data_IF_527961969995
#
_entry.id   IF_527961969995
#
_cell.length_a   1.000
_cell.length_b   1.000
_cell.length_c   1.000
_cell.angle_alpha   90.00
_cell.angle_beta   90.00
_cell.angle_gamma   90.00
#
_symmetry.space_group_name_H-M   'P 1'
#
loop_
_entity.id
_entity.type
_entity.pdbx_description
1 polymer ?
#
# COMPACT_ATOMS: atom_id res chain seq x y z
N UNK A 1 -18.58 -7.92 3.10
CA UNK A 1 -17.20 -7.47 3.35
C UNK A 1 -17.85 -6.03 3.99
N UNK A 2 -16.54 -5.90 5.29
CA UNK A 2 -16.76 -5.20 6.28
C UNK A 2 -16.91 -3.63 5.69
N UNK A 3 -17.39 -2.68 5.71
CA UNK A 3 -17.04 -1.64 5.81
C UNK A 3 -15.50 -0.56 5.67
N UNK A 4 -14.30 -1.29 6.56
CA UNK A 4 -13.22 -1.00 6.89
C UNK A 4 -12.77 -1.79 5.25
N UNK A 5 -12.47 -3.20 4.78
CA UNK A 5 -11.76 -3.45 3.91
C UNK A 5 -12.09 -2.48 2.66
N UNK A 6 -13.68 -2.38 2.24
CA UNK A 6 -13.72 -1.37 1.39
C UNK A 6 -12.88 -0.04 0.63
N UNK A 7 -12.76 0.67 2.04
CA UNK A 7 -12.43 1.84 2.62
C UNK A 7 -10.63 1.80 2.46
N UNK A 8 -9.94 0.35 3.01
CA UNK A 8 -8.57 0.06 2.67
C UNK A 8 -8.59 -0.16 1.30
N UNK A 9 -9.38 -0.28 0.77
CA UNK A 9 -9.38 -0.88 -0.80
C UNK A 9 -9.26 0.35 -1.58
N UNK A 10 -9.74 1.34 -1.04
CA UNK A 10 -10.25 3.26 -1.78
C UNK A 10 -9.07 3.52 -1.59
N UNK A 11 -8.04 3.52 0.07
CA UNK A 11 -7.05 3.96 0.12
C UNK A 11 -5.65 3.74 -1.05
N UNK A 12 -5.76 2.17 -1.16
CA UNK A 12 -4.67 1.63 -2.07
C UNK A 12 -5.02 1.82 -3.28
N UNK A 13 -6.08 2.29 -3.99
CA UNK A 13 -6.56 2.47 -5.44
C UNK A 13 -6.00 4.18 -5.60
N UNK A 14 -6.09 4.91 -4.62
CA UNK A 14 -5.77 6.65 -4.80
C UNK A 14 -4.38 6.33 -4.33
N UNK A 15 -3.60 5.52 -3.89
CA UNK A 15 -2.26 5.78 -3.29
C UNK A 15 -1.79 5.20 -4.83
N UNK A 16 -1.89 4.44 -5.22
CA UNK A 16 -0.83 3.58 -6.62
C UNK A 16 -1.54 4.81 -7.46
N UNK A 17 -2.38 5.49 -7.80
CA UNK A 17 -2.35 6.66 -8.68
C UNK A 17 -1.61 7.53 -8.42
N UNK A 18 -1.73 7.81 -6.97
CA UNK A 18 -0.75 9.28 -6.76
C UNK A 18 0.88 8.63 -7.10
N UNK A 19 1.46 7.24 -6.85
CA UNK A 19 1.96 6.47 -6.72
C UNK A 19 3.32 6.98 -8.66
N UNK A 20 2.43 6.35 -9.38
CA UNK A 20 2.27 6.21 -10.74
C UNK A 20 3.30 7.31 -11.41
N UNK A 21 2.94 8.92 -11.17
CA UNK A 21 3.66 10.11 -11.54
C UNK A 21 5.12 9.81 -10.65
N UNK A 22 5.30 9.31 -9.74
CA UNK A 22 6.82 9.72 -9.10
C UNK A 22 7.14 8.59 -9.55
N UNK A 23 6.56 7.11 -10.31
CA UNK A 23 7.31 6.38 -10.90
C UNK A 23 7.82 6.80 -12.25
N UNK A 24 6.91 7.37 -12.85
CA UNK A 24 7.18 7.78 -14.37
C UNK A 24 8.24 8.84 -14.45
N UNK A 25 8.37 9.71 -13.62
CA UNK A 25 9.55 10.67 -13.14
C UNK A 25 10.96 10.21 -12.74
N UNK A 26 10.69 8.78 -11.88
CA UNK A 26 11.99 8.31 -11.61
C UNK A 26 12.52 7.62 -12.52
N UNK A 27 11.80 7.35 -14.17
CA UNK A 27 11.93 6.09 -14.84
C UNK A 27 12.46 6.87 -16.00
N UNK A 28 12.98 8.70 -15.46
CA UNK A 28 13.12 9.58 -16.74
C UNK A 28 12.23 9.49 -17.47
N UNK A 29 11.22 9.13 -17.92
CA UNK A 29 9.76 8.94 -18.83
C UNK A 29 9.50 10.40 -19.20
N UNK A 30 9.60 11.17 -17.79
CA UNK A 30 9.23 12.49 -17.88
C UNK A 30 10.09 13.45 -17.07
N UNK A 31 10.59 14.39 -17.84
CA UNK A 31 10.99 15.58 -17.38
C UNK A 31 10.17 16.17 -16.38
N UNK A 32 10.09 16.02 -15.07
CA UNK A 32 9.49 16.58 -14.20
C UNK A 32 10.37 18.01 -13.54
N UNK A 33 9.76 19.70 -13.32
CA UNK A 33 10.16 20.39 -12.61
C UNK A 33 10.62 20.31 -11.50
N UNK A 34 11.88 20.25 -11.20
CA UNK A 34 13.08 20.51 -9.71
C UNK A 34 11.74 20.26 -8.53
N UNK A 35 10.91 22.30 -8.86
CA UNK A 35 10.03 21.76 -7.61
C UNK A 35 8.72 20.96 -7.38
N UNK A 36 7.98 20.81 -8.54
CA UNK A 36 7.35 19.26 -8.58
C UNK A 36 7.91 18.12 -7.93
N UNK A 37 9.25 17.57 -8.25
CA UNK A 37 9.68 16.55 -7.59
C UNK A 37 9.89 16.83 -6.34
N UNK A 38 10.42 18.06 -5.58
CA UNK A 38 10.35 18.12 -4.25
C UNK A 38 8.99 18.09 -3.89
N UNK A 39 8.25 18.12 -4.07
CA UNK A 39 6.71 18.31 -3.12
C UNK A 39 6.15 16.84 -4.00
N UNK A 40 6.18 16.21 -4.57
CA UNK A 40 6.36 14.98 -4.84
C UNK A 40 6.75 13.75 -4.19
N UNK A 41 8.05 14.20 -3.75
CA UNK A 41 9.05 13.12 -2.83
C UNK A 41 8.23 13.18 -1.19
N UNK A 42 8.12 14.56 -1.19
CA UNK A 42 7.44 15.64 -0.14
C UNK A 42 5.92 14.92 0.29
N UNK A 43 5.54 14.80 -0.79
CA UNK A 43 4.16 13.93 -0.19
C UNK A 43 4.02 12.13 -0.42
N UNK A 44 5.09 12.07 -1.26
CA UNK A 44 5.05 10.35 -0.98
C UNK A 44 5.62 9.60 0.73
N UNK A 45 6.11 10.46 1.31
CA UNK A 45 6.37 9.84 2.55
C UNK A 45 4.82 10.06 3.30
N UNK A 46 4.01 10.59 3.33
CA UNK A 46 2.93 10.25 4.25
C UNK A 46 2.30 8.95 3.30
N UNK A 47 1.93 9.03 2.08
CA UNK A 47 1.49 8.20 1.22
C UNK A 47 2.41 6.58 1.86
N UNK A 48 3.68 6.09 1.67
CA UNK A 48 4.18 5.32 2.06
C UNK A 48 3.70 4.70 3.79
N UNK A 49 3.76 5.84 4.36
CA UNK A 49 3.39 5.41 5.76
C UNK A 49 2.14 4.86 5.86
N UNK A 50 0.98 5.37 5.24
CA UNK A 50 -0.17 5.02 4.88
C UNK A 50 -0.32 3.36 4.56
N UNK A 51 0.01 3.44 3.67
CA UNK A 51 0.71 1.87 2.50
C UNK A 51 1.64 0.87 3.95
N UNK A 52 2.22 1.15 4.62
CA UNK A 52 3.38 0.54 5.89
C UNK A 52 2.28 0.05 6.41
N UNK A 53 1.03 0.90 7.19
CA UNK A 53 -0.21 0.43 8.28
C UNK A 53 -1.03 -0.76 7.52
N UNK A 54 -1.48 -0.19 6.22
CA UNK A 54 -2.66 -1.48 5.62
C UNK A 54 -1.48 -2.67 5.47
N UNK A 55 -0.34 -2.47 5.08
CA UNK A 55 0.34 -3.35 4.62
C UNK A 55 0.37 -4.43 6.24
N UNK A 56 0.96 -3.87 6.83
CA UNK A 56 1.05 -4.66 8.48
C UNK A 56 -0.12 -5.10 8.92
N UNK A 57 -1.41 -4.51 8.70
CA UNK A 57 -3.01 -5.04 9.31
C UNK A 57 -2.88 -6.29 8.37
N UNK A 58 -2.68 -6.09 6.97
CA UNK A 58 -3.28 -7.28 6.07
C UNK A 58 -2.52 -8.36 6.54
N UNK A 59 -0.93 -8.28 6.69
CA UNK A 59 0.05 -9.36 7.17
C UNK A 59 -0.31 -10.48 8.48
N UNK A 60 -0.73 -9.33 9.50
CA UNK A 60 -1.37 -9.80 10.43
C UNK A 60 -2.39 -10.76 10.37
N UNK A 61 -3.56 -10.26 9.24
CA UNK A 61 -4.54 -11.16 8.89
C UNK A 61 -3.72 -12.16 8.50
N UNK A 62 -3.13 -12.60 7.49
CA UNK A 62 -2.62 -13.14 6.96
C UNK A 62 -1.83 -14.48 7.74
N UNK A 63 -1.29 -13.92 8.55
CA UNK A 63 -0.17 -14.38 9.41
C UNK A 63 -1.19 -15.30 10.30
N UNK A 64 -2.33 -14.58 11.10
CA UNK A 64 -3.14 -15.33 11.63
C UNK A 64 -3.79 -16.70 11.13
N UNK A 65 -4.17 -16.42 10.06
CA UNK A 65 -5.15 -16.89 9.11
C UNK A 65 -4.31 -18.38 8.45
N UNK A 66 -2.94 -18.37 8.38
CA UNK A 66 -1.55 -19.11 8.31
C UNK A 66 -1.25 -19.94 9.45
N UNK A 67 -1.28 -19.12 10.59
CA UNK A 67 -1.32 -19.59 12.32
C UNK A 67 -2.76 -21.03 12.29
N UNK A 68 -3.54 -20.45 12.14
CA UNK A 68 -5.02 -21.08 12.33
C UNK A 68 -5.34 -22.04 11.41
N UNK A 69 -4.88 -21.93 10.25
CA UNK A 69 -4.66 -22.96 9.37
C UNK A 69 -3.31 -24.41 10.27
N UNK A 70 -2.35 -24.00 10.70
CA UNK A 70 -1.53 -24.99 11.04
C UNK A 70 -2.18 -25.60 12.33
N UNK A 71 -3.18 -24.97 13.31
CA UNK A 71 -3.20 -25.18 14.57
C UNK A 71 -5.04 -26.16 14.25
N UNK A 72 -5.15 -26.01 13.21
CA UNK A 72 -6.33 -27.24 12.66
C UNK A 72 -5.66 -28.52 12.76
N UNK A 73 -6.26 -29.74 13.89
CA UNK A 73 -5.52 -31.12 13.53
C UNK A 73 -6.22 -31.30 12.21
N UNK A 74 -5.45 -31.48 11.28
CA UNK A 74 -6.58 -31.82 9.79
C UNK A 74 -7.06 -33.36 10.35
N UNK A 75 -8.00 -33.36 9.78
CA UNK A 75 -9.16 -35.37 9.40
C UNK A 75 -7.91 -35.99 8.77
N UNK A 76 -6.43 -36.28 9.91
CA UNK A 76 -5.77 -37.50 9.03
C UNK A 76 -5.40 -38.17 10.48
#
# INVERSE_FOLDING_TARGET
MKKSEILEGVILLLSAVLLLPIWMASAEKIELPPTLLKVLSFLQYPIIIVLGVIFVRRLRRVIRAFRENKNRPGPF
#
